data_IF_466875481427
#
_entry.id   IF_466875481427
#
_cell.length_a   1.000
_cell.length_b   1.000
_cell.length_c   1.000
_cell.angle_alpha   90.00
_cell.angle_beta   90.00
_cell.angle_gamma   90.00
#
_symmetry.space_group_name_H-M   'P 1'
#
loop_
_entity.id
_entity.type
_entity.pdbx_description
1 polymer ?
#
# COMPACT_ATOMS: atom_id res chain seq x y z
N UNK A 1 18.54 10.84 5.88
CA UNK A 1 16.93 11.72 6.57
C UNK A 1 16.48 12.22 5.12
N UNK A 2 16.65 13.06 4.05
CA UNK A 2 15.71 13.74 3.11
C UNK A 2 14.60 12.90 2.04
N UNK A 3 15.96 11.94 1.82
CA UNK A 3 15.43 10.98 0.31
C UNK A 3 14.52 10.46 1.68
N UNK A 4 14.72 9.57 2.57
CA UNK A 4 13.97 8.57 2.83
C UNK A 4 12.80 9.34 3.19
N UNK A 5 12.48 10.41 3.95
CA UNK A 5 10.88 10.79 4.01
C UNK A 5 10.53 11.54 2.75
N UNK A 6 11.00 11.48 1.53
CA UNK A 6 10.28 11.76 0.19
C UNK A 6 9.74 10.75 -0.23
N UNK A 7 10.35 9.52 0.17
CA UNK A 7 10.13 8.33 -0.34
C UNK A 7 8.86 7.99 0.41
N UNK A 8 8.93 8.21 1.60
CA UNK A 8 7.45 7.93 2.68
C UNK A 8 6.76 8.89 2.75
N UNK A 9 6.61 9.69 1.88
CA UNK A 9 5.63 10.69 1.62
C UNK A 9 4.82 10.03 0.58
N UNK A 10 5.94 9.65 -0.78
CA UNK A 10 5.38 9.37 -1.99
C UNK A 10 4.60 7.60 -1.77
N UNK A 11 5.22 6.74 -0.60
CA UNK A 11 4.43 5.14 -0.48
C UNK A 11 3.04 5.95 0.17
N UNK A 12 3.01 6.66 1.47
CA UNK A 12 1.90 7.11 1.88
C UNK A 12 0.81 7.48 0.68
N UNK A 13 1.26 8.87 -0.33
CA UNK A 13 0.17 9.25 -1.29
C UNK A 13 -0.15 8.21 -2.06
N UNK A 14 0.47 7.29 -2.05
CA UNK A 14 0.13 5.73 -3.59
C UNK A 14 -0.45 5.30 -2.63
N UNK A 15 -0.28 4.44 -1.61
CA UNK A 15 -1.11 3.83 -0.69
C UNK A 15 -2.67 4.15 -0.44
N UNK A 16 -2.77 5.40 0.10
CA UNK A 16 -3.93 6.27 0.45
C UNK A 16 -4.62 6.50 -0.91
N UNK A 17 -4.07 6.81 -2.16
CA UNK A 17 -4.89 7.22 -3.15
C UNK A 17 -5.58 5.88 -3.83
N UNK A 18 -4.26 4.87 -3.97
CA UNK A 18 -5.12 3.64 -4.45
C UNK A 18 -6.33 3.16 -3.48
N UNK A 19 -6.01 2.59 -2.02
CA UNK A 19 -7.01 2.40 -1.20
C UNK A 19 -8.45 2.84 -1.41
N UNK A 20 -8.24 4.62 -0.91
CA UNK A 20 -9.62 4.80 -1.39
C UNK A 20 -10.22 5.53 -2.91
N UNK A 21 -9.32 4.45 -3.85
CA UNK A 21 -9.87 4.96 -5.13
C UNK A 21 -10.42 3.44 -4.94
N UNK A 22 -10.21 1.89 -4.91
CA UNK A 22 -10.85 1.14 -4.88
C UNK A 22 -11.72 0.84 -3.93
N UNK A 23 -11.41 1.31 -2.38
CA UNK A 23 -12.91 1.70 -1.52
C UNK A 23 -14.20 2.74 -2.13
N UNK A 24 -14.03 3.47 -2.90
CA UNK A 24 -14.76 4.64 -3.02
C UNK A 24 -15.56 3.88 -4.40
N UNK A 25 -14.51 3.16 -5.37
CA UNK A 25 -15.07 2.73 -6.82
C UNK A 25 -16.02 1.84 -6.25
N UNK A 26 -16.25 0.92 -4.83
CA UNK A 26 -16.68 -0.01 -5.05
C UNK A 26 -17.91 -0.37 -5.71
N UNK A 27 -18.94 1.30 -5.08
CA UNK A 27 -20.16 0.91 -5.83
C UNK A 27 -20.52 0.73 -7.03
N UNK A 28 -19.15 0.96 -8.15
CA UNK A 28 -19.24 0.28 -9.86
C UNK A 28 -18.84 -0.62 -9.92
N UNK A 29 -18.78 -1.51 -8.79
CA UNK A 29 -18.21 -3.14 -8.94
C UNK A 29 -18.98 -4.17 -8.96
N UNK A 30 -20.57 -3.74 -8.84
CA UNK A 30 -21.29 -4.73 -8.63
C UNK A 30 -22.61 -4.11 -8.90
N UNK A 31 -23.55 -5.59 -9.07
CA UNK A 31 -25.21 -5.37 -9.26
C UNK A 31 -25.89 -4.63 -8.24
N UNK A 32 -25.50 -4.44 -6.54
CA UNK A 32 -25.67 -4.14 -5.60
C UNK A 32 -24.64 -3.72 -4.21
N UNK A 33 -24.93 -2.33 -4.28
CA UNK A 33 -23.90 -1.30 -3.29
C UNK A 33 -23.98 -1.79 -2.22
N UNK A 34 -25.36 -2.17 -1.28
CA UNK A 34 -24.72 -2.38 -0.35
C UNK A 34 -23.97 -3.87 -0.13
N UNK A 35 -23.98 -5.00 -1.59
CA UNK A 35 -23.22 -6.02 -0.70
C UNK A 35 -21.72 -5.61 -1.43
N UNK A 36 -21.80 -5.00 -2.48
CA UNK A 36 -20.34 -4.64 -2.80
C UNK A 36 -19.36 -3.86 -1.45
N UNK A 37 -19.90 -2.92 -0.90
CA UNK A 37 -19.25 -2.29 0.37
C UNK A 37 -19.42 -3.12 1.51
N UNK A 38 -20.50 -3.71 1.56
CA UNK A 38 -20.45 -4.85 2.49
C UNK A 38 -19.13 -5.79 2.99
N UNK A 39 -18.84 -6.44 1.89
CA UNK A 39 -17.45 -7.01 1.46
C UNK A 39 -16.35 -6.51 1.41
N UNK A 40 -16.01 -5.03 0.98
CA UNK A 40 -15.10 -4.62 1.40
C UNK A 40 -14.68 -3.94 2.59
N UNK A 41 -15.91 -3.94 3.29
CA UNK A 41 -15.41 -3.83 4.78
C UNK A 41 -15.11 -4.78 6.04
N UNK A 42 -15.61 -5.91 5.03
CA UNK A 42 -14.96 -7.69 5.74
C UNK A 42 -13.98 -7.34 5.46
N UNK A 43 -13.13 -7.80 4.20
CA UNK A 43 -11.97 -7.72 3.26
C UNK A 43 -11.30 -6.90 4.53
N UNK A 44 -11.12 -5.42 4.59
CA UNK A 44 -10.09 -4.56 5.55
C UNK A 44 -9.91 -5.51 6.63
N UNK A 45 -11.35 -5.95 7.14
CA UNK A 45 -11.15 -6.21 9.29
C UNK A 45 -10.40 -7.79 8.86
N UNK A 46 -10.67 -8.74 7.95
CA UNK A 46 -9.97 -9.73 7.31
C UNK A 46 -8.07 -9.22 7.29
N UNK A 47 -8.47 -8.72 6.37
CA UNK A 47 -6.43 -8.30 5.95
C UNK A 47 -5.68 -7.66 7.32
N UNK A 48 -6.67 -7.08 8.57
CA UNK A 48 -5.84 -6.09 9.84
C UNK A 48 -5.74 -7.31 10.63
N UNK A 49 -6.98 -7.90 10.90
CA UNK A 49 -6.49 -9.38 11.72
C UNK A 49 -5.28 -9.92 11.02
N UNK A 50 -4.91 -10.05 10.00
CA UNK A 50 -4.19 -11.13 9.14
C UNK A 50 -2.45 -10.72 9.22
N UNK A 51 -2.60 -9.31 8.81
CA UNK A 51 -1.25 -8.28 8.37
C UNK A 51 -0.30 -8.84 9.79
N UNK A 52 -0.49 -8.59 11.01
CA UNK A 52 0.47 -8.77 11.74
C UNK A 52 1.87 -10.28 11.69
N UNK A 53 0.38 -11.27 11.63
CA UNK A 53 1.11 -12.48 11.40
C UNK A 53 2.01 -12.40 10.53
N UNK A 54 1.66 -12.17 9.10
CA UNK A 54 2.28 -11.74 7.84
C UNK A 54 3.92 -10.92 7.90
N UNK A 55 3.45 -9.49 8.73
CA UNK A 55 4.59 -9.02 8.71
C UNK A 55 5.91 -9.34 9.53
N UNK A 56 5.26 -10.14 10.73
CA UNK A 56 6.48 -10.83 11.97
C UNK A 56 7.63 -11.96 10.99
N UNK A 57 6.79 -12.67 10.05
CA UNK A 57 7.69 -13.61 8.67
C UNK A 57 8.48 -13.50 8.37
N UNK A 58 9.88 -13.66 8.77
CA UNK A 58 10.92 -14.10 8.68
C UNK A 58 11.69 -13.82 7.24
N UNK A 59 11.01 -13.90 5.76
CA UNK A 59 11.06 -14.19 4.76
C UNK A 59 10.00 -12.76 4.27
N UNK A 60 9.37 -12.36 5.11
CA UNK A 60 8.23 -11.17 4.28
C UNK A 60 8.45 -9.77 4.87
N UNK A 61 9.01 -9.45 6.14
CA UNK A 61 9.61 -8.27 6.82
C UNK A 61 8.70 -7.27 5.95
N UNK A 62 8.88 -5.70 6.29
CA UNK A 62 8.19 -4.67 6.05
C UNK A 62 8.35 -4.37 4.72
N UNK A 63 9.77 -4.36 4.00
CA UNK A 63 9.96 -4.18 2.61
C UNK A 63 9.36 -5.08 1.66
N UNK A 64 9.69 -6.25 2.23
CA UNK A 64 8.89 -7.04 0.84
C UNK A 64 7.28 -7.28 0.90
N UNK A 65 6.91 -7.29 2.07
CA UNK A 65 5.69 -7.31 2.53
C UNK A 65 4.69 -6.00 2.03
N UNK A 66 5.74 -4.62 1.72
CA UNK A 66 5.16 -3.33 0.92
C UNK A 66 5.23 -4.34 -0.58
N UNK A 67 5.81 -4.25 -0.83
CA UNK A 67 6.41 -5.32 -2.37
C UNK A 67 5.26 -6.24 -3.04
N UNK A 68 5.17 -7.03 -1.86
CA UNK A 68 4.08 -8.38 -1.86
C UNK A 68 2.57 -7.63 -2.35
N UNK A 69 2.48 -7.21 -1.00
CA UNK A 69 0.97 -6.42 -0.85
C UNK A 69 0.66 -5.06 -2.08
N UNK A 70 1.30 -4.54 -2.47
CA UNK A 70 1.43 -3.71 -3.38
C UNK A 70 1.48 -4.32 -4.63
N UNK A 71 2.40 -5.35 -5.06
CA UNK A 71 2.38 -6.13 -6.07
C UNK A 71 0.80 -6.64 -6.62
N UNK A 72 0.16 -7.51 -5.33
CA UNK A 72 -1.39 -8.03 -5.28
C UNK A 72 -2.45 -6.95 -5.86
N UNK A 73 -2.08 -5.80 -5.46
CA UNK A 73 -2.49 -4.37 -5.66
C UNK A 73 -3.03 -3.89 -7.07
N UNK A 74 -1.75 -3.99 -7.63
CA UNK A 74 -0.95 -3.16 -8.93
C UNK A 74 -1.89 -4.50 -10.08
N UNK A 75 -1.25 -5.72 -9.83
CA UNK A 75 -1.73 -6.80 -10.59
C UNK A 75 -3.09 -6.90 -10.82
N UNK A 76 -4.07 -6.81 -9.47
CA UNK A 76 -5.17 -6.52 -9.36
C UNK A 76 -6.24 -5.50 -9.93
N UNK A 77 -5.13 -4.38 -9.63
CA UNK A 77 -6.03 -3.30 -10.90
C UNK A 77 -5.80 -3.08 -11.75
N UNK A 78 -4.91 -3.87 -12.87
CA UNK A 78 -4.58 -3.86 -14.04
C UNK A 78 -5.76 -5.22 -14.96
N UNK A 79 -5.71 -6.08 -13.86
CA UNK A 79 -6.98 -7.01 -14.58
C UNK A 79 -8.34 -6.58 -13.95
N UNK A 80 -8.67 -5.78 -13.15
CA UNK A 80 -9.38 -5.21 -13.07
C UNK A 80 -10.19 -4.08 -14.17
N UNK A 81 -8.86 -3.20 -14.60
CA UNK A 81 -9.28 -2.81 -15.76
C UNK A 81 -9.57 -3.41 -17.26
N UNK A 82 -8.86 -4.55 -17.49
CA UNK A 82 -8.80 -5.54 -18.51
C UNK A 82 -10.04 -6.09 -18.70
N UNK A 83 -10.70 -6.17 -17.28
CA UNK A 83 -11.95 -7.31 -17.14
C UNK A 83 -13.10 -6.24 -17.76
N UNK A 84 -12.66 -4.87 -17.14
CA UNK A 84 -13.85 -3.36 -17.78
C UNK A 84 -13.65 -3.32 -18.91
N UNK A 85 -13.34 -3.44 -19.02
CA UNK A 85 -12.79 -2.91 -20.82
C UNK A 85 -13.69 -4.00 -21.67
N UNK A 86 -13.38 -5.61 -21.20
CA UNK A 86 -14.02 -6.51 -21.77
C UNK A 86 -15.51 -6.96 -21.56
N UNK A 87 -15.66 -6.49 -20.62
CA UNK A 87 -17.41 -6.52 -20.16
C UNK A 87 -18.10 -5.15 -20.62
N UNK A 88 -17.76 -4.17 -20.99
CA UNK A 88 -17.83 -3.22 -22.26
C UNK A 88 -18.00 -3.25 -23.46
N UNK A 89 -17.09 -4.16 -23.90
CA UNK A 89 -17.51 -5.26 -25.14
C UNK A 89 -18.57 -5.54 -25.34
N UNK A 90 -18.62 -6.80 -24.56
CA UNK A 90 -19.77 -7.76 -24.55
C UNK A 90 -20.57 -8.00 -23.23
N UNK A 91 -20.99 -7.20 -23.32
CA UNK A 91 -22.13 -6.86 -21.80
C UNK A 91 -22.92 -7.98 -21.64
N UNK A 92 -23.40 -9.08 -22.72
CA UNK A 92 -24.35 -10.45 -22.19
C UNK A 92 -23.40 -11.34 -21.62
N UNK A 93 -22.13 -10.96 -21.34
CA UNK A 93 -21.32 -12.20 -20.46
C UNK A 93 -21.38 -11.89 -18.96
N UNK A 94 -22.03 -12.14 -18.38
CA UNK A 94 -22.55 -11.95 -16.77
C UNK A 94 -20.48 -12.43 -16.26
N UNK A 95 -20.12 -13.57 -16.45
CA UNK A 95 -18.47 -13.92 -16.24
C UNK A 95 -17.70 -12.46 -15.77
N UNK A 96 -17.68 -12.25 -16.69
CA UNK A 96 -16.64 -10.64 -17.04
C UNK A 96 -16.74 -10.07 -15.30
N UNK A 97 -18.13 -9.20 -15.16
CA UNK A 97 -18.64 -8.50 -14.09
C UNK A 97 -17.91 -9.16 -12.69
N UNK A 98 -18.28 -10.65 -12.60
CA UNK A 98 -17.81 -11.10 -11.43
C UNK A 98 -16.01 -11.38 -11.36
N UNK A 99 -15.63 -11.70 -12.40
CA UNK A 99 -14.01 -11.74 -12.68
C UNK A 99 -13.41 -9.82 -12.42
N UNK A 100 -13.94 -9.10 -12.59
CA UNK A 100 -13.80 -7.54 -12.59
C UNK A 100 -13.96 -7.77 -10.88
N UNK A 101 -15.08 -7.46 -10.34
CA UNK A 101 -15.18 -8.01 -8.90
C UNK A 101 -14.12 -8.34 -7.71
N UNK A 102 -13.80 -9.85 -8.53
CA UNK A 102 -13.05 -10.49 -7.83
C UNK A 102 -11.37 -9.78 -7.89
N UNK A 103 -11.17 -9.28 -9.05
CA UNK A 103 -9.57 -8.84 -9.26
C UNK A 103 -9.98 -7.78 -8.43
N UNK A 104 -11.01 -7.00 -8.52
CA UNK A 104 -10.97 -5.78 -7.48
C UNK A 104 -10.75 -5.28 -6.06
N UNK A 105 -11.60 -6.67 -5.65
CA UNK A 105 -11.28 -7.14 -4.30
C UNK A 105 -10.05 -7.71 -3.72
N UNK A 106 -9.41 -8.87 -4.31
CA UNK A 106 -7.99 -9.33 -4.42
C UNK A 106 -7.33 -8.02 -4.37
N UNK A 107 -7.18 -6.63 -5.12
CA UNK A 107 -6.18 -5.70 -5.40
C UNK A 107 -6.86 -4.97 -4.09
N UNK A 108 -7.46 -5.13 -3.68
CA UNK A 108 -8.12 -4.41 -2.10
C UNK A 108 -7.61 -4.46 -1.00
N UNK A 109 -7.54 -6.05 -1.20
CA UNK A 109 -7.21 -6.76 0.31
C UNK A 109 -5.65 -6.59 0.32
N UNK A 110 -4.55 -6.60 -1.27
CA UNK A 110 -3.01 -6.41 -1.08
C UNK A 110 -3.22 -4.68 -0.81
N UNK A 111 -3.68 -3.81 -1.00
CA UNK A 111 -3.59 -2.34 -0.67
C UNK A 111 -3.73 -2.19 0.69
N UNK A 112 -4.87 -2.81 1.18
CA UNK A 112 -5.12 -2.25 2.25
C UNK A 112 -3.72 -3.00 3.89
N UNK A 113 -3.29 -4.63 3.51
CA UNK A 113 -2.30 -4.86 3.39
C UNK A 113 -0.84 -3.56 4.15
N UNK A 114 -1.12 -3.31 2.39
CA UNK A 114 0.01 -2.21 2.24
C UNK A 114 -0.20 -1.19 3.64
N UNK A 115 -1.10 -0.57 3.28
CA UNK A 115 -1.88 0.42 4.13
C UNK A 115 -1.45 0.45 5.75
N UNK A 116 -1.43 -0.88 6.30
CA UNK A 116 -0.79 -1.35 7.72
C UNK A 116 0.78 -1.22 7.66
N UNK A 117 1.64 -1.84 6.34
CA UNK A 117 2.57 -1.97 6.82
C UNK A 117 3.51 -0.55 6.22
N UNK A 118 2.97 0.26 5.60
CA UNK A 118 3.43 1.86 5.25
C UNK A 118 3.54 2.80 7.02
N UNK A 119 2.30 2.56 7.63
CA UNK A 119 2.19 3.04 9.15
C UNK A 119 3.36 2.21 10.00
N UNK A 120 3.58 0.97 10.15
CA UNK A 120 4.44 0.55 10.78
C UNK A 120 5.89 0.99 10.30
N UNK A 121 6.35 0.75 9.00
CA UNK A 121 7.31 0.99 8.41
C UNK A 121 7.86 2.52 8.31
N UNK A 122 7.05 3.52 8.59
CA UNK A 122 7.43 4.63 8.88
C UNK A 122 7.49 5.25 10.59
N UNK A 123 6.73 4.40 11.23
CA UNK A 123 7.16 5.13 12.27
C UNK A 123 8.54 3.84 12.68
N UNK A 124 8.84 2.85 12.47
CA UNK A 124 10.39 2.16 12.68
C UNK A 124 11.72 3.06 12.08
N UNK A 125 11.37 3.63 10.90
CA UNK A 125 12.57 4.59 9.69
C UNK A 125 12.51 5.62 10.83
N UNK A 126 11.99 6.26 11.81
CA UNK A 126 12.06 8.18 11.65
C UNK A 126 12.36 7.65 13.33
N UNK A 127 13.49 8.04 14.05
CA UNK A 127 14.34 8.06 14.87
C UNK A 127 13.07 9.02 16.19
N UNK A 128 13.40 8.34 17.29
CA UNK A 128 12.55 9.17 18.53
C UNK A 128 12.26 10.25 18.60
N UNK A 129 13.15 11.07 18.63
CA UNK A 129 12.92 12.81 18.39
C UNK A 129 12.56 13.66 17.34
N UNK A 130 12.14 12.77 16.11
CA UNK A 130 11.38 13.47 15.11
C UNK A 130 10.91 12.59 14.31
N UNK A 131 10.04 11.15 14.91
CA UNK A 131 9.18 10.41 14.43
C UNK A 131 7.66 10.98 13.98
N UNK A 132 7.14 11.49 15.15
CA UNK A 132 6.04 12.29 15.13
C UNK A 132 5.80 13.55 14.05
N UNK A 133 6.88 13.88 13.67
CA UNK A 133 7.17 15.24 12.54
C UNK A 133 7.49 14.24 11.22
N UNK A 134 8.13 13.20 11.48
CA UNK A 134 8.31 12.54 10.19
C UNK A 134 7.01 11.65 9.68
N UNK A 135 6.73 10.73 10.79
CA UNK A 135 5.28 10.24 10.24
C UNK A 135 4.08 10.84 10.16
N UNK A 136 4.06 12.64 10.60
CA UNK A 136 3.18 13.04 10.45
C UNK A 136 3.09 13.70 8.95
N UNK A 137 4.53 14.52 8.41
CA UNK A 137 4.74 14.49 7.43
C UNK A 137 4.43 13.52 6.09
N UNK A 138 4.79 12.34 6.15
CA UNK A 138 4.54 11.35 5.23
C UNK A 138 2.92 10.61 5.17
N UNK A 139 2.53 11.18 6.48
CA UNK A 139 0.18 10.95 6.34
C UNK A 139 0.21 12.30 5.48
N UNK A 140 0.60 13.45 5.49
CA UNK A 140 0.05 14.06 5.21
C UNK A 140 0.35 14.49 3.35
N UNK A 141 1.20 13.64 2.75
CA UNK A 141 1.43 13.28 1.90
C UNK A 141 0.15 11.93 1.44
N UNK A 142 0.17 11.69 2.25
CA UNK A 142 -1.25 10.53 1.97
C UNK A 142 -2.49 11.22 1.80
N UNK A 143 -2.90 12.48 2.52
CA UNK A 143 -3.81 12.86 2.52
C UNK A 143 -4.39 13.35 1.22
N UNK A 144 -3.37 14.19 0.81
CA UNK A 144 -3.27 14.74 -0.33
C UNK A 144 -3.72 13.29 -1.53
N UNK A 145 -3.06 12.36 -1.59
CA UNK A 145 -3.90 11.06 -2.17
C UNK A 145 -4.72 10.45 -1.88
N UNK A 146 -5.60 10.99 -0.83
CA UNK A 146 -7.07 10.40 -0.44
C UNK A 146 -7.64 12.01 -1.36
N UNK A 147 -7.30 12.91 -1.05
CA UNK A 147 -8.38 14.28 -1.59
C UNK A 147 -8.31 13.76 -3.56
N UNK A 148 -7.22 13.55 -3.92
CA UNK A 148 -7.39 12.94 -5.43
C UNK A 148 -7.69 11.67 -5.93
N UNK A 149 -7.75 10.73 -5.07
CA UNK A 149 -8.41 9.60 -5.47
C UNK A 149 -10.18 9.57 -5.98
N UNK A 150 -10.97 10.71 -5.27
CA UNK A 150 -12.49 10.25 -6.15
C UNK A 150 -12.44 11.00 -7.20
N UNK A 151 -11.71 12.29 -7.69
CA UNK A 151 -11.38 13.34 -8.54
C UNK A 151 -11.10 11.91 -10.17
N UNK A 152 -9.89 11.24 -9.43
CA UNK A 152 -9.42 9.93 -10.71
C UNK A 152 -10.67 9.14 -10.69
N UNK A 153 -11.47 8.72 -9.64
CA UNK A 153 -12.85 7.59 -10.12
C UNK A 153 -14.26 8.68 -10.56
N UNK A 154 -14.23 10.30 -10.09
CA UNK A 154 -14.91 10.81 -11.25
C UNK A 154 -14.37 10.57 -13.14
N UNK A 155 -13.11 10.19 -13.65
CA UNK A 155 -12.90 9.75 -14.67
C UNK A 155 -13.25 8.58 -15.16
N UNK A 156 -13.84 8.31 -14.27
CA UNK A 156 -14.37 6.66 -14.35
C UNK A 156 -15.91 6.91 -15.27
N UNK A 157 -16.35 8.13 -15.25
CA UNK A 157 -17.98 8.41 -15.85
C UNK A 157 -17.50 8.84 -17.32
N UNK A 158 -16.26 8.92 -17.80
CA UNK A 158 -16.23 9.32 -19.28
C UNK A 158 -15.57 7.60 -19.41
N UNK A 159 -14.64 7.05 -18.86
CA UNK A 159 -13.96 5.88 -19.65
C UNK A 159 -13.66 4.43 -17.89
N UNK A 160 -14.27 3.79 -17.63
CA UNK A 160 -14.77 2.97 -17.06
C UNK A 160 -13.14 2.54 -16.03
N UNK A 161 -12.65 2.11 -17.66
CA UNK A 161 -11.44 1.36 -16.96
C UNK A 161 -9.87 1.90 -16.96
N UNK A 162 -10.08 3.37 -17.04
CA UNK A 162 -8.94 4.09 -16.85
C UNK A 162 -8.79 4.66 -14.95
N UNK A 163 -9.39 5.03 -14.27
CA UNK A 163 -9.41 4.93 -12.33
C UNK A 163 -8.19 3.77 -12.47
N UNK A 164 -8.27 2.64 -12.94
CA UNK A 164 -7.61 1.59 -12.65
C UNK A 164 -6.52 1.21 -13.21
N UNK A 165 -5.94 1.94 -13.87
CA UNK A 165 -4.73 1.68 -14.53
C UNK A 165 -4.04 2.89 -14.54
N UNK A 166 -4.49 3.85 -13.79
CA UNK A 166 -3.79 5.14 -13.02
C UNK A 166 -3.25 4.22 -11.63
N UNK A 167 -4.34 3.65 -11.09
CA UNK A 167 -3.96 3.47 -9.76
C UNK A 167 -2.90 1.97 -9.87
N UNK A 168 -2.87 1.11 -10.76
CA UNK A 168 -2.36 0.43 -10.74
C UNK A 168 -0.66 0.95 -11.31
N UNK A 169 -0.41 2.04 -12.20
CA UNK A 169 0.82 2.49 -12.49
C UNK A 169 1.20 3.14 -11.02
N UNK A 170 0.58 3.68 -10.76
CA UNK A 170 0.69 4.54 -9.10
C UNK A 170 1.16 3.27 -8.37
N UNK A 171 0.28 2.44 -8.01
CA UNK A 171 0.94 1.12 -7.35
C UNK A 171 2.22 0.80 -7.71
N UNK A 172 2.95 0.63 -9.44
CA UNK A 172 4.31 0.13 -9.93
C UNK A 172 5.14 0.67 -9.21
N UNK A 173 5.13 2.48 -9.37
CA UNK A 173 5.93 3.51 -8.74
C UNK A 173 6.17 3.35 -7.35
N UNK A 174 5.50 2.50 -5.98
CA UNK A 174 5.57 2.50 -5.09
C UNK A 174 6.16 0.96 -4.80
N UNK A 175 6.15 0.11 -5.56
CA UNK A 175 6.79 -1.26 -5.53
C UNK A 175 8.62 -0.28 -5.81
N UNK A 176 9.00 0.02 -6.95
CA UNK A 176 10.20 0.45 -7.24
C UNK A 176 10.41 1.48 -6.06
N UNK A 177 9.66 2.35 -5.71
CA UNK A 177 10.01 3.48 -4.60
C UNK A 177 10.60 2.41 -3.03
N UNK A 178 9.97 1.60 -2.92
CA UNK A 178 10.06 0.53 -1.92
C UNK A 178 11.48 -0.22 -1.42
N UNK A 179 11.95 -0.73 -2.70
CA UNK A 179 13.47 -0.77 -3.28
C UNK A 179 14.49 -0.38 -2.53
N UNK A 180 13.99 1.35 -2.16
CA UNK A 180 14.76 2.27 -1.97
C UNK A 180 15.06 2.34 -0.42
N UNK A 181 14.00 2.11 0.32
CA UNK A 181 13.86 1.82 2.00
C UNK A 181 14.62 0.75 2.52
N UNK A 182 15.29 0.26 3.25
CA UNK A 182 15.74 -0.17 4.10
C UNK A 182 14.83 -1.43 4.73
N UNK A 183 15.35 -2.16 5.27
CA UNK A 183 14.50 -3.48 5.85
C UNK A 183 14.70 -3.53 7.20
N UNK A 184 13.30 -3.10 7.57
CA UNK A 184 13.21 -2.94 9.09
C UNK A 184 13.00 -4.07 10.02
N UNK A 185 13.03 -4.89 9.92
CA UNK A 185 12.33 -5.96 10.62
C UNK A 185 14.00 -6.92 11.47
N UNK A 186 13.25 -6.74 12.54
CA UNK A 186 14.47 -7.46 13.67
C UNK A 186 15.43 -5.94 14.05
N UNK A 187 15.31 -4.81 13.20
CA UNK A 187 16.10 -3.63 13.72
C UNK A 187 15.71 -3.39 15.26
N UNK A 188 16.23 -3.05 16.09
CA UNK A 188 15.72 -2.37 17.36
C UNK A 188 14.74 -0.59 16.69
N UNK A 189 14.08 -0.20 17.86
CA UNK A 189 14.29 1.23 17.41
C UNK A 189 15.17 2.34 18.04
N UNK A 190 15.43 2.89 16.61
CA UNK A 190 15.68 4.40 16.28
C UNK A 190 15.99 5.01 17.34
N UNK A 191 16.97 5.48 18.20
CA UNK A 191 16.65 6.74 19.67
C UNK A 191 17.61 7.90 19.25
N UNK A 192 18.69 7.77 18.16
CA UNK A 192 19.39 9.02 18.00
C UNK A 192 19.19 9.64 16.40
N UNK A 193 19.53 10.51 16.09
CA UNK A 193 19.49 10.75 14.61
C UNK A 193 20.84 10.26 14.10
N UNK A 194 21.86 10.46 14.74
CA UNK A 194 23.14 9.30 14.29
C UNK A 194 22.53 7.95 14.00
N UNK A 195 22.06 7.00 15.09
CA UNK A 195 22.01 5.82 14.55
C UNK A 195 21.10 5.74 13.26
N UNK A 196 19.91 6.79 13.09
CA UNK A 196 19.17 6.52 11.66
C UNK A 196 20.08 6.87 10.62
N UNK A 197 20.92 7.94 10.45
CA UNK A 197 21.93 8.13 9.23
C UNK A 197 22.66 6.68 9.43
N UNK A 198 23.58 6.46 10.49
CA UNK A 198 24.03 4.88 9.96
C UNK A 198 23.01 4.21 9.48
N UNK A 199 22.04 3.55 9.82
CA UNK A 199 21.30 2.52 9.86
C UNK A 199 20.63 3.04 8.13
N UNK A 200 21.00 3.99 7.77
CA UNK A 200 20.35 4.12 6.16
C UNK A 200 21.17 4.00 5.17
N UNK A 201 22.96 4.17 5.59
CA UNK A 201 23.94 4.03 4.53
C UNK A 201 24.04 2.78 4.97
N UNK A 202 24.40 2.08 5.90
CA UNK A 202 24.50 0.58 6.25
C UNK A 202 23.85 -0.25 6.86
N UNK A 203 22.52 -0.88 6.39
CA UNK A 203 21.50 -1.55 7.12
C UNK A 203 21.73 -2.76 7.43
N UNK A 204 23.25 -3.50 7.18
CA UNK A 204 23.17 -4.66 7.09
C UNK A 204 24.10 -5.05 8.38
N UNK A 205 25.36 -3.82 8.47
CA UNK A 205 26.34 -3.93 9.19
C UNK A 205 25.65 -2.96 10.95
N UNK A 206 24.75 -2.08 11.06
CA UNK A 206 23.91 -1.56 11.93
C UNK A 206 23.26 -3.12 12.56
N UNK A 207 22.45 -3.84 12.17
CA UNK A 207 22.09 -4.72 12.50
C UNK A 207 22.55 -5.66 12.86
N UNK A 208 24.23 -6.04 12.82
CA UNK A 208 24.84 -7.05 12.96
C UNK A 208 25.36 -6.09 14.58
N UNK A 209 26.00 -4.90 14.47
CA UNK A 209 25.78 -4.03 15.93
C UNK A 209 24.92 -4.18 17.03
N UNK A 210 23.69 -4.07 16.54
CA UNK A 210 22.25 -3.84 17.24
C UNK A 210 22.15 -5.68 18.12
N UNK A 211 22.62 -6.46 17.30
CA UNK A 211 22.47 -7.92 17.74
C UNK A 211 24.02 -8.35 18.40
N UNK A 212 25.26 -7.76 18.45
CA UNK A 212 25.88 -7.85 19.15
C UNK A 212 25.99 -7.27 20.70
N UNK A 213 25.44 -6.13 20.67
CA UNK A 213 25.06 -5.49 22.01
C UNK A 213 23.99 -5.54 22.12
N UNK A 214 23.03 -6.39 22.15
CA UNK A 214 21.70 -7.61 22.95
C UNK A 214 22.43 -8.79 23.69
N UNK A 215 23.68 -9.05 23.45
CA UNK A 215 24.20 -10.29 23.74
C UNK A 215 25.20 -9.73 24.73
N UNK A 216 26.05 -9.21 25.50
CA UNK A 216 26.63 -7.90 25.88
C UNK A 216 25.80 -7.29 27.03
#
# INVERSE_FOLDING_TARGET
>A
MRLITLVEMYQWFSTTLVFYGLGLGVGNLGSNLFLSNFINAMIDIICYILLPFFMDLKCIGRKYGTVWTMLLGSVGCFLTAVFDYLENENPENSSYGILKAACAFAGKFGVAGTFGIVYVHASEMFPTPVRGIGVGLSSAGGRIGGMIAPLINGLGNKTSWLPFIVFGVLGLGQIFTAFLLPETLGVPMLTTIEEAEEFYHCPENFKKSAEEKQIE
#
